data_IF_944602717789
#
_entry.id   IF_944602717789
#
_cell.length_a   1.000
_cell.length_b   1.000
_cell.length_c   1.000
_cell.angle_alpha   90.00
_cell.angle_beta   90.00
_cell.angle_gamma   90.00
#
_symmetry.space_group_name_H-M   'P 1'
#
loop_
_entity.id
_entity.type
_entity.pdbx_description
1 polymer ?
#
# COMPACT_ATOMS: atom_id res chain seq x y z
N UNK A 1 -30.38 15.57 13.49
CA UNK A 1 -29.52 14.26 13.42
C UNK A 1 -27.84 14.64 13.53
N UNK A 2 -26.94 14.77 14.79
CA UNK A 2 -25.91 15.17 14.74
C UNK A 2 -25.02 13.69 14.11
N UNK A 3 -24.09 13.97 12.95
CA UNK A 3 -23.65 12.96 12.45
C UNK A 3 -22.51 11.78 13.39
N UNK A 4 -22.86 11.10 13.53
CA UNK A 4 -21.75 10.03 14.43
C UNK A 4 -20.21 9.77 14.27
N UNK A 5 -20.02 10.81 13.24
CA UNK A 5 -18.20 10.48 12.85
C UNK A 5 -18.35 12.18 12.25
N UNK A 6 -16.62 12.25 12.89
CA UNK A 6 -15.60 13.74 12.85
C UNK A 6 -15.31 13.40 11.15
N UNK A 7 -14.85 14.31 10.40
CA UNK A 7 -13.58 14.15 9.69
C UNK A 7 -12.36 14.96 10.61
N UNK A 8 -12.06 14.17 9.58
CA UNK A 8 -10.11 14.37 10.58
C UNK A 8 -9.12 15.07 9.15
N UNK A 9 -9.35 14.27 8.00
CA UNK A 9 -8.11 14.55 7.14
C UNK A 9 -8.87 14.85 5.77
N UNK A 10 -8.28 14.96 4.77
CA UNK A 10 -8.67 14.61 3.35
C UNK A 10 -7.62 14.33 2.87
N UNK A 11 -7.89 13.30 1.54
CA UNK A 11 -7.25 13.10 0.76
C UNK A 11 -7.56 12.92 -0.97
N UNK A 12 -6.40 14.21 -1.57
CA UNK A 12 -7.39 14.76 -2.67
C UNK A 12 -6.68 13.81 -3.57
N UNK A 13 -5.57 13.31 -3.63
CA UNK A 13 -5.25 12.17 -5.07
C UNK A 13 -6.05 10.84 -5.08
N UNK A 14 -7.29 10.34 -4.00
CA UNK A 14 -7.36 9.00 -4.45
C UNK A 14 -9.55 9.50 -4.66
N UNK A 15 -10.15 9.55 -5.18
CA UNK A 15 -11.10 9.28 -5.84
C UNK A 15 -11.64 7.91 -5.47
N UNK A 16 -12.84 7.92 -4.40
CA UNK A 16 -12.96 6.21 -4.30
C UNK A 16 -14.95 6.14 -4.67
N UNK A 17 -14.92 5.09 -5.20
CA UNK A 17 -16.82 4.73 -5.31
C UNK A 17 -17.05 4.58 -4.44
N UNK A 18 -16.80 3.94 -3.47
CA UNK A 18 -17.71 3.77 -2.23
C UNK A 18 -16.44 3.92 -1.36
N UNK A 19 -16.92 3.78 0.30
CA UNK A 19 -16.45 4.24 1.27
C UNK A 19 -15.63 2.85 1.87
N UNK A 20 -14.08 2.86 2.59
CA UNK A 20 -13.59 1.69 2.38
C UNK A 20 -12.90 1.56 4.00
N UNK A 21 -13.06 1.00 5.08
CA UNK A 21 -13.37 1.10 6.63
C UNK A 21 -14.15 0.07 6.98
N UNK A 22 -14.24 0.55 8.43
CA UNK A 22 -14.82 -0.15 9.71
C UNK A 22 -15.86 0.90 10.46
N UNK A 23 -16.34 0.39 11.49
CA UNK A 23 -17.06 1.13 12.48
C UNK A 23 -16.38 2.27 13.26
N UNK A 24 -15.17 2.00 13.65
CA UNK A 24 -14.40 3.15 13.97
C UNK A 24 -13.87 4.22 13.25
N UNK A 25 -13.29 3.66 12.08
CA UNK A 25 -12.72 5.16 10.78
C UNK A 25 -12.94 4.37 9.34
N UNK A 26 -13.16 5.24 8.55
CA UNK A 26 -13.09 5.39 7.22
C UNK A 26 -12.65 6.30 5.86
N UNK A 27 -12.24 5.59 5.29
CA UNK A 27 -11.61 6.61 4.16
C UNK A 27 -13.28 6.76 3.24
N UNK A 28 -13.72 7.65 3.19
CA UNK A 28 -15.27 8.20 2.58
C UNK A 28 -15.17 8.95 1.32
N UNK A 29 -15.89 8.52 -0.11
CA UNK A 29 -15.84 9.85 -0.88
C UNK A 29 -16.61 10.74 -0.40
N UNK A 30 -16.60 11.76 -1.08
CA UNK A 30 -17.43 13.25 -0.96
C UNK A 30 -18.81 12.89 -0.90
N UNK A 31 -19.45 12.15 -1.52
CA UNK A 31 -21.43 11.41 -1.59
C UNK A 31 -20.70 10.67 -0.87
N UNK A 32 -20.64 10.16 0.47
CA UNK A 32 -21.04 8.95 1.42
C UNK A 32 -21.66 9.73 2.38
N UNK A 33 -22.58 8.84 2.82
CA UNK A 33 -23.77 9.37 3.44
C UNK A 33 -23.53 9.87 4.63
N UNK A 34 -22.59 9.91 5.75
CA UNK A 34 -22.01 10.60 5.92
C UNK A 34 -21.16 12.31 6.29
N UNK A 35 -20.66 12.01 5.15
CA UNK A 35 -20.02 13.30 4.59
C UNK A 35 -20.80 14.50 4.18
N UNK A 36 -21.49 13.58 3.60
CA UNK A 36 -23.25 14.02 2.89
C UNK A 36 -23.91 14.69 4.56
N UNK A 37 -23.71 14.47 5.59
CA UNK A 37 -24.38 14.19 6.68
C UNK A 37 -23.39 16.01 7.39
N UNK A 38 -22.31 15.59 7.52
CA UNK A 38 -21.63 16.36 7.73
C UNK A 38 -21.55 17.95 7.12
N UNK A 39 -21.80 17.73 5.68
CA UNK A 39 -21.83 19.35 4.73
C UNK A 39 -23.07 20.16 4.84
N UNK A 40 -24.06 19.10 6.05
CA UNK A 40 -25.35 19.60 5.85
C UNK A 40 -25.64 20.60 7.12
N UNK A 41 -24.72 20.00 8.55
CA UNK A 41 -24.55 20.46 9.73
C UNK A 41 -23.23 21.47 9.68
N UNK A 42 -22.30 21.58 8.84
CA UNK A 42 -21.57 22.05 9.29
C UNK A 42 -21.47 22.60 7.73
N UNK A 43 -21.98 24.17 7.52
CA UNK A 43 -22.01 24.88 5.97
C UNK A 43 -19.93 25.31 5.57
N UNK A 44 -19.27 25.35 6.65
CA UNK A 44 -17.77 26.12 5.92
C UNK A 44 -16.86 24.83 5.67
N UNK A 45 -17.52 23.06 6.29
CA UNK A 45 -17.19 22.19 5.62
C UNK A 45 -17.40 21.71 4.34
N UNK A 46 -18.64 22.22 4.16
CA UNK A 46 -19.13 21.81 2.59
C UNK A 46 -18.35 22.80 1.51
N UNK A 47 -18.07 24.27 2.35
CA UNK A 47 -17.12 25.17 1.61
C UNK A 47 -15.58 24.59 1.40
N UNK A 48 -15.02 24.27 2.66
CA UNK A 48 -13.48 23.91 2.18
C UNK A 48 -13.35 22.43 1.18
N UNK A 49 -14.72 21.90 1.36
CA UNK A 49 -14.28 20.73 0.35
C UNK A 49 -14.42 20.72 -1.30
N UNK A 50 -15.23 22.13 -1.30
CA UNK A 50 -15.27 23.03 -2.79
C UNK A 50 -13.99 23.44 -3.19
N UNK A 51 -13.49 23.59 -2.35
CA UNK A 51 -12.54 24.37 -2.51
C UNK A 51 -11.13 23.57 -3.71
N UNK A 52 -11.04 22.32 -3.47
CA UNK A 52 -10.01 21.32 -3.80
C UNK A 52 -10.29 21.53 -5.62
N UNK A 53 -9.45 21.87 -6.52
CA UNK A 53 -9.09 21.76 -8.01
C UNK A 53 -7.94 20.63 -8.43
N UNK A 54 -7.54 20.35 -9.18
CA UNK A 54 -6.91 20.12 -10.32
C UNK A 54 -5.47 20.43 -10.60
N UNK A 55 -4.81 20.50 -11.12
CA UNK A 55 -3.62 21.23 -12.11
C UNK A 55 -3.89 21.88 -12.90
N UNK A 56 -5.26 21.75 -13.67
CA UNK A 56 -5.88 22.22 -14.46
C UNK A 56 -7.04 22.79 -14.63
N UNK A 57 -7.19 22.92 -13.18
CA UNK A 57 -8.80 23.97 -12.65
C UNK A 57 -9.50 23.23 -12.87
N UNK A 58 -10.12 21.86 -12.75
CA UNK A 58 -10.85 20.91 -13.02
C UNK A 58 -11.62 21.17 -11.57
N UNK A 59 -12.40 21.23 -10.96
CA UNK A 59 -12.88 20.69 -9.69
C UNK A 59 -13.16 19.45 -9.00
N UNK A 60 -12.78 19.18 -7.83
CA UNK A 60 -13.52 18.30 -7.28
C UNK A 60 -13.48 18.37 -5.85
N UNK A 61 -14.22 17.25 -5.38
CA UNK A 61 -14.28 17.19 -3.71
C UNK A 61 -12.94 15.70 -3.17
N UNK A 62 -12.29 16.09 -2.15
CA UNK A 62 -11.54 15.00 -1.99
C UNK A 62 -11.84 14.12 -1.11
N UNK A 63 -11.56 13.13 -1.13
CA UNK A 63 -11.71 11.84 -0.17
C UNK A 63 -11.51 11.93 1.13
N UNK A 64 -12.22 11.99 1.79
CA UNK A 64 -12.48 12.80 3.87
C UNK A 64 -12.49 11.21 4.52
N UNK A 65 -10.82 11.06 5.61
CA UNK A 65 -10.90 10.42 6.42
C UNK A 65 -11.97 10.60 7.68
N UNK A 66 -12.57 9.77 7.68
CA UNK A 66 -13.48 9.90 9.34
C UNK A 66 -13.13 8.95 10.28
N UNK A 67 -13.68 9.58 11.61
CA UNK A 67 -13.76 8.62 12.45
C UNK A 67 -14.70 8.71 13.38
N UNK A 68 -15.27 7.79 13.83
CA UNK A 68 -16.73 7.61 14.70
C UNK A 68 -16.21 8.35 15.96
N UNK A 69 -17.33 9.11 16.28
CA UNK A 69 -17.66 9.91 17.60
C UNK A 69 -16.66 9.38 19.16
N UNK A 70 -17.71 7.94 18.96
CA UNK A 70 -17.51 7.21 20.22
C UNK A 70 -16.22 6.47 20.08
N UNK A 71 -15.16 6.62 19.17
CA UNK A 71 -13.70 6.12 18.96
C UNK A 71 -13.20 6.24 20.21
N UNK A 72 -12.55 5.19 20.69
CA UNK A 72 -11.37 5.73 21.84
C UNK A 72 -10.41 6.45 21.77
N UNK A 73 -10.04 7.62 22.42
CA UNK A 73 -8.89 8.12 22.41
C UNK A 73 -7.29 8.37 21.46
N UNK A 74 -7.12 7.15 21.76
CA UNK A 74 -5.46 6.20 21.28
C UNK A 74 -6.18 6.36 19.58
N UNK A 75 -7.19 6.10 19.09
CA UNK A 75 -7.59 6.36 17.50
C UNK A 75 -7.78 7.73 16.98
N UNK A 76 -7.63 8.59 17.69
CA UNK A 76 -7.69 10.29 17.36
C UNK A 76 -6.00 10.44 17.15
N UNK A 77 -4.87 9.35 17.54
CA UNK A 77 -3.74 9.80 17.75
C UNK A 77 -3.12 9.92 15.76
N UNK A 78 -2.00 10.48 15.30
CA UNK A 78 -1.75 10.88 14.17
C UNK A 78 -1.06 9.06 13.89
N UNK A 79 -0.88 8.84 15.07
CA UNK A 79 0.01 7.13 14.88
C UNK A 79 -1.00 6.17 14.17
N UNK A 80 -2.24 5.86 14.84
CA UNK A 80 -3.62 5.28 14.52
C UNK A 80 -3.94 5.69 13.26
N UNK A 81 -4.07 7.08 12.96
CA UNK A 81 -4.85 7.75 11.61
C UNK A 81 -3.86 7.34 10.57
N UNK A 82 -2.89 7.20 10.35
CA UNK A 82 -1.35 7.01 9.81
C UNK A 82 -1.46 5.30 9.39
N UNK A 83 -1.75 4.77 10.62
CA UNK A 83 -1.56 3.32 9.95
C UNK A 83 -2.69 3.08 9.48
N UNK A 84 -3.99 3.70 9.83
CA UNK A 84 -4.75 3.11 9.28
C UNK A 84 -4.97 3.44 7.55
N UNK A 85 -4.19 4.42 7.28
CA UNK A 85 -4.30 4.57 5.93
C UNK A 85 -3.10 4.02 5.20
N UNK A 86 -2.34 3.56 5.76
CA UNK A 86 -1.00 2.78 4.85
C UNK A 86 -1.43 1.17 5.05
N UNK A 87 -2.15 0.61 5.86
CA UNK A 87 -3.01 -0.51 5.24
C UNK A 87 -3.61 -0.34 4.06
N UNK A 88 -4.57 0.69 3.80
CA UNK A 88 -5.60 0.47 2.88
C UNK A 88 -4.76 1.00 1.76
N UNK A 89 -3.91 1.92 1.76
CA UNK A 89 -2.43 2.45 0.43
C UNK A 89 -1.91 1.15 0.55
N UNK A 90 -1.28 0.13 0.96
CA UNK A 90 -0.66 -1.12 0.64
C UNK A 90 -1.35 -2.30 0.43
N UNK A 91 -2.77 -2.53 0.92
CA UNK A 91 -3.47 -3.51 0.42
C UNK A 91 -4.05 -3.26 -1.34
N UNK A 92 -4.09 -1.54 -1.51
CA UNK A 92 -4.27 -1.87 -3.01
C UNK A 92 -3.10 -1.52 -4.41
N UNK A 93 -2.01 -0.68 -3.22
CA UNK A 93 -0.63 -0.57 -4.31
C UNK A 93 0.00 -2.30 -4.55
N UNK A 94 0.41 -2.99 -3.41
CA UNK A 94 0.77 -4.54 -3.50
C UNK A 94 -0.58 -5.19 -4.90
N UNK A 95 -1.48 -5.16 -4.55
CA UNK A 95 -2.40 -5.36 -5.72
C UNK A 95 -1.80 -4.85 -7.04
N UNK A 96 -2.11 -3.25 -7.12
CA UNK A 96 -1.97 -2.66 -8.12
C UNK A 96 -0.56 -3.00 -9.18
N UNK A 97 0.20 -3.22 -8.43
CA UNK A 97 1.82 -3.32 -8.73
C UNK A 97 1.79 -4.93 -9.16
N UNK A 98 1.12 -5.93 -8.68
CA UNK A 98 1.25 -7.38 -9.16
C UNK A 98 0.28 -7.55 -10.39
N UNK A 99 -0.61 -6.40 -10.70
CA UNK A 99 -1.28 -6.51 -11.77
C UNK A 99 -0.90 -5.88 -13.13
N UNK A 100 0.15 -4.63 -12.85
CA UNK A 100 0.64 -4.20 -13.55
C UNK A 100 2.24 -4.71 -14.44
N UNK A 101 2.95 -5.69 -13.15
CA UNK A 101 3.26 -6.84 -13.84
C UNK A 101 2.61 -7.88 -14.80
N UNK A 102 1.52 -8.64 -14.74
CA UNK A 102 1.14 -9.45 -15.59
C UNK A 102 0.24 -8.67 -16.58
N UNK A 103 -0.10 -7.74 -16.53
CA UNK A 103 -1.40 -7.27 -17.50
C UNK A 103 -0.51 -5.44 -17.27
N UNK A 104 0.18 -5.24 -18.12
CA UNK A 104 0.66 -3.47 -18.56
C UNK A 104 0.05 -2.98 -19.17
N UNK A 105 0.09 -1.64 -18.55
CA UNK A 105 -0.79 -0.59 -19.25
C UNK A 105 -1.99 -0.48 -18.79
N UNK A 106 -2.62 -0.88 -17.04
CA UNK A 106 -3.48 -0.42 -16.71
C UNK A 106 -3.83 0.73 -16.16
N UNK A 107 -5.13 1.03 -16.10
CA UNK A 107 -4.96 2.24 -15.23
C UNK A 107 -5.02 1.97 -13.90
N UNK A 108 -4.36 1.78 -13.00
CA UNK A 108 -4.11 1.30 -11.60
C UNK A 108 -3.19 2.20 -10.51
N UNK A 109 -3.49 1.95 -9.36
CA UNK A 109 -3.18 2.99 -7.90
C UNK A 109 -1.53 2.42 -7.79
N UNK A 110 -0.34 2.44 -8.24
CA UNK A 110 0.86 1.94 -8.32
C UNK A 110 1.62 2.66 -7.24
N UNK A 111 1.24 3.58 -6.82
CA UNK A 111 1.92 4.50 -5.54
C UNK A 111 1.31 4.90 -4.47
N UNK A 112 1.42 5.10 -2.90
CA UNK A 112 1.60 5.38 -1.95
C UNK A 112 0.61 7.03 -1.83
N UNK A 113 1.39 7.85 -2.90
CA UNK A 113 1.08 8.98 -2.41
C UNK A 113 -0.60 9.46 -3.52
N UNK A 114 -1.22 8.58 -3.97
CA UNK A 114 -2.54 8.50 -4.02
C UNK A 114 -3.39 8.34 -2.45
N UNK A 115 -2.54 8.01 -1.73
CA UNK A 115 -3.32 8.05 -0.13
C UNK A 115 -2.47 9.20 0.71
N UNK A 116 -1.67 10.31 -0.08
CA UNK A 116 -0.99 11.03 0.96
C UNK A 116 -2.19 12.05 1.64
N UNK A 117 -2.28 12.37 2.88
CA UNK A 117 -3.16 12.73 3.50
C UNK A 117 -2.33 14.95 3.18
N UNK A 118 -3.74 15.71 3.09
CA UNK A 118 -3.68 16.74 2.84
C UNK A 118 -3.35 17.24 4.19
N UNK A 119 -2.04 18.55 4.25
CA UNK A 119 -1.49 18.93 5.56
C UNK A 119 -2.76 20.19 6.14
N UNK A 120 -3.72 20.46 5.42
CA UNK A 120 -4.31 21.61 5.72
C UNK A 120 -5.66 20.65 5.92
N UNK A 121 -6.50 21.03 7.30
CA UNK A 121 -7.91 20.75 7.29
C UNK A 121 -8.20 21.47 8.39
N UNK A 122 -9.96 22.01 8.48
CA UNK A 122 -10.38 22.75 9.39
C UNK A 122 -10.48 22.16 11.25
N UNK A 123 -10.37 22.92 11.66
CA UNK A 123 -10.51 22.90 13.41
C UNK A 123 -11.65 22.37 13.81
N UNK A 124 -11.44 21.37 14.92
CA UNK A 124 -12.86 20.79 15.48
C UNK A 124 -14.27 22.10 15.55
N UNK A 125 -14.14 23.24 15.65
CA UNK A 125 -14.79 23.61 15.60
C UNK A 125 -15.57 23.81 14.09
N UNK A 126 -14.98 23.54 12.84
CA UNK A 126 -15.17 24.13 11.81
C UNK A 126 -15.27 25.89 11.61
N UNK A 127 -14.45 26.29 12.44
CA UNK A 127 -13.91 28.31 12.27
C UNK A 127 -12.75 27.90 11.35
N UNK A 128 -12.01 27.48 11.69
CA UNK A 128 -10.61 27.90 10.59
C UNK A 128 -9.66 26.65 9.89
N UNK A 129 -9.38 27.08 9.23
CA UNK A 129 -8.29 25.55 8.67
C UNK A 129 -6.77 25.68 9.13
N UNK A 130 -6.76 24.46 10.06
CA UNK A 130 -5.12 24.62 10.60
C UNK A 130 -4.26 23.55 9.99
N UNK A 131 -3.14 24.31 9.70
CA UNK A 131 -1.65 23.04 8.91
C UNK A 131 -0.71 23.07 10.26
N UNK A 132 -0.55 21.72 10.65
CA UNK A 132 0.06 21.20 11.60
C UNK A 132 1.10 20.20 10.90
N UNK A 133 2.10 20.25 10.51
CA UNK A 133 3.41 19.83 10.03
C UNK A 133 4.64 19.91 10.83
N UNK A 134 5.63 19.38 10.79
CA UNK A 134 6.82 19.86 11.19
C UNK A 134 7.55 20.88 10.41
N UNK A 135 7.29 21.24 9.12
CA UNK A 135 7.42 22.59 8.21
C UNK A 135 6.37 23.51 8.35
N UNK A 136 5.41 23.52 8.69
CA UNK A 136 4.14 24.43 9.31
C UNK A 136 3.23 24.16 10.52
N UNK A 137 3.15 25.59 11.11
CA UNK A 137 2.25 25.43 12.47
C UNK A 137 1.66 26.93 12.00
N UNK A 138 0.50 26.44 11.53
CA UNK A 138 -0.27 27.93 11.36
C UNK A 138 -1.87 27.69 10.91
N UNK A 139 -2.62 28.91 10.81
CA UNK A 139 -3.96 29.07 10.37
C UNK A 139 -4.40 29.84 9.37
N UNK A 140 -5.56 29.41 8.26
CA UNK A 140 -6.01 30.08 7.06
C UNK A 140 -7.12 30.34 7.00
N UNK A 141 -7.86 31.66 6.12
CA UNK A 141 -9.14 31.36 5.57
C UNK A 141 -9.40 30.24 4.56
N UNK A 142 -10.62 30.00 4.67
CA UNK A 142 -11.39 28.81 4.14
C UNK A 142 -11.55 29.49 2.59
N UNK A 143 -12.32 30.69 2.65
CA UNK A 143 -12.42 31.72 1.31
C UNK A 143 -11.38 31.86 0.36
N UNK A 144 -10.34 32.07 1.07
CA UNK A 144 -8.78 32.29 0.27
C UNK A 144 -8.02 30.93 -0.33
N UNK A 145 -8.39 29.80 0.75
CA UNK A 145 -7.92 28.48 0.46
C UNK A 145 -8.12 27.99 -1.20
N UNK A 146 -7.25 27.37 -1.72
CA UNK A 146 -7.48 26.77 -3.13
C UNK A 146 -6.59 25.08 -2.71
N UNK A 147 -7.17 24.34 -2.57
CA UNK A 147 -6.87 22.93 -2.33
C UNK A 147 -6.26 22.20 -3.74
N UNK A 148 -5.30 21.62 -3.72
CA UNK A 148 -4.60 20.65 -5.15
C UNK A 148 -4.42 19.66 -4.92
N UNK A 149 -4.49 18.77 -6.03
CA UNK A 149 -4.03 17.39 -5.71
C UNK A 149 -2.57 17.29 -6.52
N UNK A 150 -2.21 16.20 -5.93
CA UNK A 150 -0.19 16.32 -6.44
C UNK A 150 -0.35 16.36 -8.16
N UNK A 151 0.33 17.02 -9.06
CA UNK A 151 1.19 17.12 -10.18
C UNK A 151 1.68 16.30 -10.65
N UNK A 152 2.28 15.09 -9.76
CA UNK A 152 2.83 14.09 -10.27
C UNK A 152 1.73 12.88 -10.48
N UNK A 153 0.78 12.74 -10.15
CA UNK A 153 -0.18 11.67 -10.11
C UNK A 153 -1.33 12.25 -10.98
N UNK A 154 -1.57 10.87 -11.85
CA UNK A 154 -3.14 10.96 -11.70
C UNK A 154 -4.53 10.44 -11.07
N UNK A 155 -5.41 11.11 -10.69
CA UNK A 155 -6.55 10.69 -9.87
C UNK A 155 -7.24 9.40 -10.31
N UNK A 156 -6.47 8.49 -9.80
CA UNK A 156 -7.19 6.97 -11.01
C UNK A 156 -8.44 6.91 -9.30
N UNK A 157 -9.75 6.61 -10.02
CA UNK A 157 -10.64 5.85 -9.11
C UNK A 157 -10.21 4.99 -8.64
N UNK A 158 -10.58 4.54 -7.72
CA UNK A 158 -10.78 3.52 -6.46
C UNK A 158 -11.66 2.69 -6.35
N UNK A 159 -11.90 1.16 -6.80
CA UNK A 159 -12.96 0.78 -7.02
C UNK A 159 -12.78 -0.57 -5.73
N UNK A 160 -13.42 -1.28 -5.48
CA UNK A 160 -13.29 -2.90 -4.52
C UNK A 160 -12.55 -3.76 -5.21
N UNK A 161 -12.81 -4.03 -6.24
CA UNK A 161 -12.14 -4.91 -7.05
C UNK A 161 -10.33 -4.76 -7.13
N UNK A 162 -10.18 -3.10 -6.69
CA UNK A 162 -8.55 -2.98 -6.78
C UNK A 162 -8.05 -2.69 -5.86
N UNK A 163 -9.09 -3.32 -4.33
CA UNK A 163 -8.09 -3.58 -3.34
C UNK A 163 -7.78 -4.76 -3.12
N UNK A 164 -7.20 -5.57 -2.52
CA UNK A 164 -6.36 -7.06 -1.93
C UNK A 164 -7.66 -7.02 -0.71
N UNK A 165 -8.78 -7.45 -0.80
CA UNK A 165 -10.01 -7.71 0.24
C UNK A 165 -9.69 -8.28 1.63
N UNK A 166 -8.88 -9.48 1.50
CA UNK A 166 -8.67 -10.67 2.13
C UNK A 166 -7.62 -9.63 2.84
N UNK A 167 -5.89 -9.56 2.22
CA UNK A 167 -5.30 -8.65 3.16
C UNK A 167 -5.80 -7.29 4.21
N UNK A 168 -6.53 -6.82 3.41
CA UNK A 168 -7.27 -5.53 3.99
C UNK A 168 -7.84 -5.44 5.31
N UNK A 169 -8.61 -6.89 5.27
CA UNK A 169 -9.74 -7.34 6.60
C UNK A 169 -8.80 -7.77 7.46
N UNK A 170 -7.63 -8.40 7.20
CA UNK A 170 -6.46 -9.14 8.42
C UNK A 170 -6.05 -7.78 8.92
N UNK A 171 -5.46 -7.06 7.97
CA UNK A 171 -4.66 -5.66 8.04
C UNK A 171 -6.06 -4.48 9.30
N UNK A 172 -6.73 -4.86 9.32
CA UNK A 172 -7.70 -3.85 9.65
C UNK A 172 -8.04 -4.66 10.73
N UNK A 173 -7.87 -5.87 10.77
CA UNK A 173 -8.34 -6.85 12.55
C UNK A 173 -6.99 -6.64 13.42
N UNK A 174 -5.90 -6.25 13.01
CA UNK A 174 -4.63 -6.45 13.21
C UNK A 174 -4.69 -5.29 13.89
N UNK A 175 -4.42 -3.91 13.02
CA UNK A 175 -4.84 -2.70 13.82
C UNK A 175 -5.84 -2.02 14.45
N UNK A 176 -7.19 -2.79 14.34
CA UNK A 176 -7.41 -2.30 15.51
C UNK A 176 -7.31 -3.39 17.01
N UNK A 177 -6.74 -4.17 16.78
CA UNK A 177 -5.89 -5.29 18.24
C UNK A 177 -4.98 -3.91 18.47
N UNK A 178 -4.19 -3.75 17.91
CA UNK A 178 -3.10 -3.02 18.23
C UNK A 178 -3.31 -1.41 19.56
N UNK A 179 -4.20 -1.00 18.72
CA UNK A 179 -4.92 0.21 19.21
C UNK A 179 -5.47 0.17 20.20
N UNK A 180 -6.38 -0.74 20.61
CA UNK A 180 -7.57 -1.01 21.59
C UNK A 180 -6.94 -1.76 22.67
N UNK A 181 -5.61 -2.35 22.49
CA UNK A 181 -4.71 -3.12 23.77
C UNK A 181 -4.37 -1.85 24.36
N UNK A 182 -3.88 -2.28 25.99
CA UNK A 182 -3.42 -1.57 26.75
C UNK A 182 -1.99 -1.39 26.47
N UNK A 183 -1.53 -3.19 25.79
CA UNK A 183 0.10 -3.55 26.18
C UNK A 183 -0.28 -4.21 24.78
N UNK A 184 0.35 -3.77 24.01
CA UNK A 184 -0.23 -4.02 22.56
C UNK A 184 1.08 -5.51 22.32
N UNK A 185 0.52 -6.15 21.46
CA UNK A 185 1.70 -7.57 21.25
C UNK A 185 2.97 -6.95 20.05
N UNK A 186 4.01 -7.36 20.37
CA UNK A 186 4.87 -7.38 19.76
C UNK A 186 4.87 -7.46 18.15
N UNK A 187 4.25 -8.39 17.78
CA UNK A 187 3.62 -8.95 16.07
C UNK A 187 2.90 -7.64 15.99
N UNK A 188 1.93 -6.95 16.08
CA UNK A 188 0.81 -5.99 16.02
C UNK A 188 1.68 -4.45 16.46
N UNK A 189 2.52 -4.42 16.36
CA UNK A 189 3.68 -3.12 16.58
C UNK A 189 4.56 -3.54 15.44
N UNK A 190 5.08 -4.41 15.22
CA UNK A 190 6.37 -4.85 14.51
C UNK A 190 5.39 -4.38 12.76
N UNK A 191 4.30 -4.86 13.06
CA UNK A 191 3.47 -5.02 11.74
C UNK A 191 3.01 -3.17 11.33
N UNK A 192 2.32 -2.80 12.56
CA UNK A 192 2.27 -1.12 12.18
C UNK A 192 3.30 -0.50 11.27
N UNK A 193 4.77 -0.62 12.23
CA UNK A 193 6.28 0.03 11.84
C UNK A 193 6.46 -0.28 10.26
N UNK A 194 5.66 -1.89 10.01
CA UNK A 194 6.34 -2.53 8.39
C UNK A 194 5.74 -1.58 7.65
N UNK A 195 4.04 -1.63 8.13
CA UNK A 195 2.98 -0.77 6.87
C UNK A 195 3.67 0.82 6.49
N UNK A 196 4.21 1.50 7.74
CA UNK A 196 4.42 2.89 7.76
C UNK A 196 5.85 2.37 6.81
N UNK A 197 6.44 1.76 7.02
CA UNK A 197 7.85 1.69 6.19
C UNK A 197 7.63 1.22 4.67
N UNK A 198 6.47 0.67 4.92
CA UNK A 198 6.06 0.03 3.24
C UNK A 198 5.86 0.77 2.33
N UNK A 199 4.67 1.51 3.36
CA UNK A 199 4.22 3.09 3.06
C UNK A 199 5.18 3.74 2.13
N UNK A 200 6.13 4.54 3.06
CA UNK A 200 7.08 5.33 2.16
C UNK A 200 7.86 5.01 1.18
N UNK A 201 8.14 3.38 1.11
CA UNK A 201 8.67 2.31 0.22
C UNK A 201 7.87 2.67 -1.03
N UNK A 202 6.24 2.58 -0.69
CA UNK A 202 5.31 2.58 -2.25
C UNK A 202 5.27 3.76 -2.88
N UNK A 203 5.83 5.04 -2.12
CA UNK A 203 6.22 6.34 -2.78
C UNK A 203 6.38 6.33 -3.95
N UNK A 204 6.67 7.13 -4.91
CA UNK A 204 7.18 7.77 -6.32
C UNK A 204 8.35 7.97 -5.77
N UNK A 205 9.70 7.49 -6.37
CA UNK A 205 10.49 7.56 -5.91
C UNK A 205 11.53 9.17 -6.10
N UNK A 206 10.83 9.35 -7.17
CA UNK A 206 11.16 11.26 -7.23
C UNK A 206 9.90 12.19 -8.09
N UNK A 207 10.10 13.28 -8.71
CA UNK A 207 9.00 13.62 -10.03
C UNK A 207 9.83 13.54 -11.04
N UNK A 208 9.61 14.72 -11.61
CA UNK A 208 9.96 14.62 -13.35
C UNK A 208 11.53 14.47 -13.29
N UNK A 209 12.65 14.10 -12.14
CA UNK A 209 14.26 14.41 -11.88
C UNK A 209 14.36 13.01 -11.45
N UNK A 210 13.80 12.23 -11.57
CA UNK A 210 13.61 11.08 -10.99
C UNK A 210 15.38 10.23 -11.66
N UNK A 211 16.12 10.04 -10.28
CA UNK A 211 17.24 9.39 -10.64
C UNK A 211 17.20 7.58 -10.36
N UNK A 212 18.28 6.79 -10.67
CA UNK A 212 18.29 5.60 -10.42
C UNK A 212 18.95 5.48 -9.07
N UNK A 213 19.07 6.36 -8.02
CA UNK A 213 19.57 6.68 -6.58
C UNK A 213 18.38 7.09 -6.16
N UNK A 214 17.53 7.54 -6.51
CA UNK A 214 16.21 7.87 -6.24
C UNK A 214 15.17 6.31 -5.83
N UNK A 215 15.40 4.89 -6.33
CA UNK A 215 14.82 4.02 -7.25
C UNK A 215 16.10 3.01 -6.18
N UNK A 216 17.23 3.48 -5.60
CA UNK A 216 17.61 2.57 -5.05
C UNK A 216 17.46 3.04 -3.47
N UNK A 217 17.25 4.11 -2.96
CA UNK A 217 16.92 4.86 -1.86
C UNK A 217 15.85 3.97 -1.34
N UNK A 218 14.40 4.08 -2.38
CA UNK A 218 13.44 3.22 -2.49
C UNK A 218 12.97 1.66 -1.88
N UNK A 219 14.48 0.76 -2.76
CA UNK A 219 14.78 -0.50 -3.01
C UNK A 219 14.78 -0.79 -1.13
N UNK A 220 15.86 0.61 -0.91
CA UNK A 220 16.57 0.35 0.84
C UNK A 220 14.97 0.32 1.86
N UNK A 221 14.11 1.11 1.60
CA UNK A 221 12.73 1.11 2.27
C UNK A 221 11.72 -0.12 2.24
N UNK A 222 11.69 -0.83 1.05
CA UNK A 222 11.06 -1.87 1.03
C UNK A 222 11.75 -3.04 1.90
N UNK A 223 13.15 -3.29 2.00
CA UNK A 223 14.34 -4.32 2.48
C UNK A 223 13.49 -3.87 4.11
N UNK A 224 13.74 -2.74 4.60
CA UNK A 224 13.86 -2.22 5.92
C UNK A 224 12.76 -2.45 6.18
N UNK A 225 11.45 -2.98 5.41
CA UNK A 225 10.13 -3.16 5.72
C UNK A 225 9.94 -4.61 6.34
N UNK A 226 10.39 -5.44 5.27
CA UNK A 226 10.80 -6.82 5.38
C UNK A 226 11.48 -7.04 6.33
N UNK A 227 12.41 -6.85 7.25
CA UNK A 227 13.35 -7.05 8.13
C UNK A 227 12.64 -6.36 9.43
N UNK A 228 11.27 -5.44 9.42
CA UNK A 228 10.90 -5.19 10.49
C UNK A 228 9.98 -6.01 10.89
N UNK A 229 9.04 -6.92 9.87
CA UNK A 229 8.60 -8.11 9.96
C UNK A 229 9.08 -8.99 10.83
N UNK A 230 9.84 -9.24 10.75
CA UNK A 230 10.86 -10.85 11.32
C UNK A 230 11.77 -9.83 12.40
N UNK A 231 11.81 -8.73 13.11
CA UNK A 231 12.36 -8.16 14.04
C UNK A 231 12.36 -9.12 15.33
N UNK A 232 12.75 -9.40 16.11
CA UNK A 232 12.17 -10.36 17.47
C UNK A 232 11.56 -9.40 18.88
N UNK A 233 11.74 -7.83 18.35
CA UNK A 233 11.83 -6.85 19.62
C UNK A 233 13.08 -6.85 20.27
N UNK A 234 13.28 -6.29 20.94
CA UNK A 234 14.51 -5.86 21.54
C UNK A 234 15.56 -5.52 21.33
N UNK A 235 16.60 -6.31 22.14
CA UNK A 235 17.78 -6.38 21.58
C UNK A 235 18.08 -7.57 20.05
N UNK A 236 17.25 -8.16 20.03
CA UNK A 236 17.46 -9.08 19.17
C UNK A 236 17.28 -8.76 17.63
N UNK A 237 18.11 -9.39 16.31
CA UNK A 237 18.25 -9.19 15.42
C UNK A 237 17.08 -9.56 13.86
N UNK A 238 16.92 -8.75 13.38
CA UNK A 238 16.61 -8.85 11.94
C UNK A 238 18.04 -8.83 11.07
N UNK A 239 17.67 -10.72 10.16
CA UNK A 239 18.83 -10.26 9.08
C UNK A 239 17.82 -10.88 7.69
N UNK A 240 18.27 -10.92 7.08
CA UNK A 240 18.26 -11.39 5.53
C UNK A 240 17.60 -12.97 5.49
N UNK A 241 17.83 -13.85 6.49
CA UNK A 241 17.89 -15.06 6.18
C UNK A 241 16.59 -15.55 6.98
N UNK A 242 16.49 -14.28 8.06
CA UNK A 242 14.66 -14.79 8.80
C UNK A 242 14.13 -14.16 7.98
N UNK A 243 14.11 -12.85 6.88
CA UNK A 243 13.28 -12.74 5.98
C UNK A 243 12.73 -14.13 4.77
N UNK A 244 14.11 -14.75 4.21
CA UNK A 244 13.91 -15.71 3.68
C UNK A 244 12.58 -16.97 4.18
N UNK A 245 13.26 -17.58 5.70
CA UNK A 245 12.30 -18.24 6.67
C UNK A 245 10.58 -17.91 6.17
N UNK A 246 10.63 -16.63 6.41
CA UNK A 246 9.08 -15.88 6.83
C UNK A 246 8.28 -16.09 5.42
N UNK A 247 9.26 -15.38 4.24
CA UNK A 247 8.65 -15.92 2.85
C UNK A 247 8.10 -17.26 2.16
N UNK A 248 9.04 -18.08 3.03
CA UNK A 248 9.23 -19.91 2.56
C UNK A 248 8.25 -20.05 3.12
N UNK A 249 7.59 -19.68 4.06
CA UNK A 249 6.49 -20.25 5.00
C UNK A 249 5.32 -20.11 3.95
N UNK A 250 4.93 -19.50 3.12
CA UNK A 250 3.65 -18.77 2.31
C UNK A 250 3.30 -20.10 1.74
N UNK A 251 2.01 -20.30 2.55
CA UNK A 251 0.98 -21.13 1.66
C UNK A 251 0.67 -21.02 0.14
N UNK A 252 1.30 -21.13 -1.05
CA UNK A 252 1.95 -20.95 -2.41
C UNK A 252 0.33 -21.54 -2.73
N UNK A 253 -0.23 -20.60 -3.43
CA UNK A 253 -1.49 -21.34 -4.67
C UNK A 253 -1.24 -22.18 -6.06
N UNK A 254 0.04 -21.25 -5.92
CA UNK A 254 1.03 -21.55 -7.65
C UNK A 254 2.26 -22.31 -7.19
N UNK A 255 1.90 -24.27 -7.61
CA UNK A 255 2.89 -24.88 -7.07
C UNK A 255 4.13 -24.44 -7.16
N UNK A 256 4.41 -23.66 -8.49
CA UNK A 256 5.87 -23.42 -9.26
C UNK A 256 6.21 -21.87 -8.32
N UNK A 257 5.45 -21.47 -7.53
CA UNK A 257 6.40 -19.96 -6.75
C UNK A 257 6.65 -20.66 -5.53
N UNK A 258 6.17 -21.75 -5.22
CA UNK A 258 6.94 -22.23 -3.78
C UNK A 258 8.24 -23.16 -4.07
N UNK A 259 8.81 -23.55 -5.11
CA UNK A 259 9.59 -24.72 -6.01
C UNK A 259 10.98 -24.01 -5.46
N UNK A 260 12.18 -24.60 -5.09
CA UNK A 260 13.49 -24.54 -4.09
C UNK A 260 14.69 -24.82 -5.13
N UNK A 261 14.43 -23.56 -6.02
CA UNK A 261 15.53 -23.85 -7.18
C UNK A 261 16.79 -22.36 -7.76
N UNK A 262 16.15 -21.71 -6.40
CA UNK A 262 17.24 -20.57 -6.84
C UNK A 262 18.40 -20.51 -5.98
N UNK A 263 19.71 -20.07 -6.44
CA UNK A 263 20.78 -20.33 -5.46
C UNK A 263 20.70 -18.83 -4.96
N UNK A 264 20.84 -18.36 -3.53
CA UNK A 264 20.96 -16.75 -3.68
C UNK A 264 22.26 -16.43 -2.82
N UNK A 265 23.36 -16.94 -3.73
CA UNK A 265 24.83 -16.70 -2.91
C UNK A 265 25.33 -16.36 -1.71
N UNK A 266 24.96 -17.65 -1.00
CA UNK A 266 25.67 -17.58 0.11
C UNK A 266 26.63 -18.58 0.44
N UNK A 267 27.42 -18.74 1.63
CA UNK A 267 28.94 -19.57 1.38
C UNK A 267 28.00 -20.83 1.21
N UNK A 268 26.99 -21.10 1.98
CA UNK A 268 26.29 -22.48 1.49
C UNK A 268 25.21 -22.54 0.46
N UNK A 269 25.36 -23.44 -0.46
CA UNK A 269 24.56 -23.03 -1.64
C UNK A 269 23.33 -24.06 -0.85
N UNK A 270 22.48 -23.40 -0.64
CA UNK A 270 20.47 -23.38 -0.52
C UNK A 270 20.07 -23.17 -1.14
N UNK A 271 19.25 -24.07 -1.76
CA UNK A 271 18.17 -23.80 -2.66
C UNK A 271 17.06 -23.14 -2.28
N UNK A 272 16.68 -22.12 -2.98
CA UNK A 272 15.75 -21.07 -1.97
C UNK A 272 14.37 -20.54 -2.95
N UNK A 273 13.63 -20.55 -2.87
CA UNK A 273 12.03 -20.26 -3.59
C UNK A 273 12.51 -18.85 -4.48
N UNK A 274 11.93 -18.73 -5.40
CA UNK A 274 11.82 -17.64 -6.41
C UNK A 274 11.52 -15.80 -5.69
N UNK A 275 10.69 -15.71 -4.70
CA UNK A 275 10.38 -14.93 -3.68
C UNK A 275 11.53 -14.23 -3.17
N UNK A 276 12.56 -15.53 -2.78
CA UNK A 276 13.58 -15.33 -1.54
C UNK A 276 15.12 -14.98 -2.45
N UNK A 277 14.95 -15.35 -3.69
CA UNK A 277 16.16 -14.67 -4.48
C UNK A 277 15.82 -13.19 -5.34
N UNK A 278 14.41 -13.09 -5.52
CA UNK A 278 14.07 -11.46 -5.43
C UNK A 278 14.00 -10.39 -4.23
N UNK A 279 13.85 -11.15 -3.54
CA UNK A 279 14.48 -10.44 -1.77
C UNK A 279 15.98 -10.22 -1.84
N UNK A 280 16.86 -11.29 -1.64
CA UNK A 280 18.36 -10.90 -2.08
C UNK A 280 18.53 -10.16 -3.17
N UNK A 281 17.43 -9.76 -4.52
CA UNK A 281 18.57 -9.03 -5.05
C UNK A 281 17.72 -7.22 -4.29
N UNK A 282 16.67 -7.04 -3.75
CA UNK A 282 16.72 -6.04 -3.32
C UNK A 282 17.77 -6.03 -2.41
N UNK A 283 18.01 -6.67 -1.23
CA UNK A 283 19.03 -6.61 -0.33
C UNK A 283 20.42 -6.29 -1.33
N UNK A 284 20.98 -6.59 -1.93
CA UNK A 284 22.01 -6.47 -2.81
C UNK A 284 21.95 -5.15 -2.86
N UNK A 285 21.07 -4.51 -3.94
CA UNK A 285 20.82 -3.28 -4.36
C UNK A 285 20.80 -2.51 -2.76
N UNK A 286 20.42 -2.93 -2.09
CA UNK A 286 20.04 -1.99 -0.65
C UNK A 286 21.83 -1.91 0.32
N UNK A 287 22.43 -2.76 -0.10
CA UNK A 287 23.62 -2.95 0.26
C UNK A 287 24.23 -2.08 -0.30
N UNK A 288 24.81 -2.01 -1.98
CA UNK A 288 25.46 -1.05 -2.32
C UNK A 288 24.86 0.35 -2.80
N UNK A 289 23.56 0.67 -2.77
CA UNK A 289 22.80 1.85 -2.53
C UNK A 289 23.92 2.57 -1.43
N UNK A 290 23.58 2.03 -0.41
CA UNK A 290 23.03 2.45 1.19
C UNK A 290 24.84 2.45 1.51
N UNK A 291 26.06 1.97 1.10
CA UNK A 291 27.36 1.81 1.75
C UNK A 291 28.45 2.80 0.99
N UNK A 292 27.90 3.42 0.20
CA UNK A 292 28.53 3.81 -0.61
C UNK A 292 29.29 3.26 -1.65
N UNK A 293 29.32 2.22 -2.12
CA UNK A 293 29.62 1.70 -3.44
C UNK A 293 28.98 1.82 -4.53
N UNK A 294 30.25 1.85 -5.52
CA UNK A 294 30.10 2.30 -7.08
C UNK A 294 29.02 1.56 -7.26
N UNK A 295 27.71 2.02 -8.16
CA UNK A 295 26.61 1.90 -8.63
C UNK A 295 26.31 2.38 -9.99
N UNK A 296 25.63 1.61 -10.51
CA UNK A 296 25.10 1.75 -12.04
C UNK A 296 23.73 1.68 -11.87
N UNK A 297 22.97 2.29 -13.20
CA UNK A 297 21.64 1.38 -13.48
C UNK A 297 21.33 0.03 -13.40
N UNK A 298 22.30 -0.67 -13.96
CA UNK A 298 22.65 -2.37 -14.41
C UNK A 298 22.25 -2.54 -13.09
N UNK A 299 22.58 -2.06 -11.64
CA UNK A 299 22.58 -2.91 -10.53
C UNK A 299 20.92 -2.91 -10.20
N UNK A 300 20.15 -2.05 -10.96
CA UNK A 300 18.70 -2.11 -10.47
C UNK A 300 17.63 -3.29 -11.27
N UNK A 301 18.28 -3.57 -12.14
CA UNK A 301 17.51 -4.45 -13.48
C UNK A 301 17.76 -5.83 -13.08
N UNK A 302 17.17 -6.71 -13.36
CA UNK A 302 17.20 -8.39 -13.48
C UNK A 302 17.78 -8.93 -14.76
N UNK A 303 18.63 -9.36 -15.05
CA UNK A 303 19.20 -10.32 -16.06
C UNK A 303 17.87 -10.66 -17.10
N UNK A 304 17.11 -11.46 -16.58
CA UNK A 304 16.12 -11.31 -17.44
C UNK A 304 14.90 -11.39 -16.49
N UNK A 305 13.76 -10.55 -16.42
CA UNK A 305 13.66 -9.60 -17.82
C UNK A 305 14.27 -8.56 -18.22
N UNK A 306 15.00 -7.70 -17.32
CA UNK A 306 15.84 -6.46 -17.43
C UNK A 306 14.73 -5.65 -17.32
N UNK A 307 13.75 -5.78 -16.31
CA UNK A 307 13.24 -5.21 -15.61
C UNK A 307 14.14 -5.10 -14.21
N UNK A 308 13.23 -3.68 -14.00
CA UNK A 308 13.99 -3.04 -12.43
C UNK A 308 13.35 -4.12 -11.24
N UNK A 309 14.35 -4.74 -10.48
CA UNK A 309 14.04 -5.13 -9.11
C UNK A 309 12.65 -4.23 -8.24
N UNK A 310 13.22 -2.88 -8.66
CA UNK A 310 11.73 -2.55 -7.22
C UNK A 310 10.29 -2.25 -7.79
N UNK A 311 10.11 -3.07 -9.47
CA UNK A 311 8.43 -3.22 -9.63
C UNK A 311 8.25 -4.59 -8.82
N UNK A 312 9.02 -5.44 -8.12
CA UNK A 312 8.92 -6.77 -7.90
C UNK A 312 8.51 -6.38 -6.36
N UNK A 313 8.75 -5.23 -5.18
CA UNK A 313 9.23 -5.28 -4.00
C UNK A 313 7.91 -5.08 -3.09
N UNK A 314 6.85 -4.50 -4.13
CA UNK A 314 5.23 -4.61 -3.48
C UNK A 314 4.56 -5.53 -3.54
N UNK A 315 4.89 -6.49 -4.83
CA UNK A 315 3.89 -7.95 -4.58
C UNK A 315 4.84 -9.05 -3.55
N UNK A 316 6.03 -8.59 -3.59
CA UNK A 316 7.16 -9.40 -2.67
C UNK A 316 6.89 -9.39 -1.28
N UNK A 317 6.82 -7.68 -0.72
CA UNK A 317 6.26 -7.75 0.37
C UNK A 317 4.48 -8.24 1.01
N UNK A 318 3.35 -8.30 -0.13
CA UNK A 318 2.32 -8.84 -0.12
C UNK A 318 2.57 -10.21 0.44
N UNK A 319 3.38 -11.22 -0.84
CA UNK A 319 3.96 -12.43 0.13
C UNK A 319 4.34 -12.17 1.29
N UNK A 320 4.88 -11.59 1.48
CA UNK A 320 5.62 -11.75 3.16
C UNK A 320 4.39 -11.39 4.28
N UNK A 321 3.48 -10.33 4.11
CA UNK A 321 2.57 -10.45 4.88
C UNK A 321 1.45 -11.48 4.60
N UNK A 322 1.02 -12.40 3.49
CA UNK A 322 0.42 -13.58 3.47
C UNK A 322 0.82 -14.79 4.70
N UNK A 323 2.18 -14.93 4.53
CA UNK A 323 2.73 -15.78 5.98
C UNK A 323 3.04 -15.25 7.02
N UNK A 324 2.93 -13.43 7.57
CA UNK A 324 3.17 -13.06 8.37
C UNK A 324 1.90 -12.71 9.62
N UNK A 325 0.55 -12.75 8.72
CA UNK A 325 -0.90 -12.97 8.85
C UNK A 325 -2.05 -14.29 9.28
N UNK A 326 -1.35 -15.49 8.68
CA UNK A 326 -1.38 -15.99 7.86
C UNK A 326 -3.13 -16.25 7.83
N UNK A 327 -2.85 -15.87 5.87
CA UNK A 327 -3.89 -15.69 5.49
C UNK A 327 -4.79 -16.89 4.60
N UNK A 328 -4.99 -17.99 5.48
CA UNK A 328 -5.64 -19.04 4.74
C UNK A 328 -7.25 -18.86 4.08
N UNK A 329 -7.61 -19.51 3.16
CA UNK A 329 -8.98 -19.66 2.99
C UNK A 329 -9.98 -20.39 4.21
N UNK A 330 -10.68 -19.38 4.51
CA UNK A 330 -11.27 -19.82 5.64
C UNK A 330 -12.48 -21.11 6.08
N UNK A 331 -13.15 -21.08 4.93
CA UNK A 331 -14.38 -21.85 4.56
C UNK A 331 -13.99 -23.94 4.45
N UNK A 332 -14.80 -24.47 5.04
CA UNK A 332 -14.40 -26.13 4.67
C UNK A 332 -14.98 -26.24 3.04
N UNK A 333 -14.46 -27.12 2.39
CA UNK A 333 -15.36 -27.15 1.22
C UNK A 333 -16.35 -28.37 1.40
N UNK A 334 -17.24 -27.73 0.57
CA UNK A 334 -18.91 -28.36 1.11
C UNK A 334 -18.65 -29.78 0.31
N UNK A 335 -19.53 -31.05 0.57
CA UNK A 335 -19.79 -31.90 -0.48
C UNK A 335 -20.01 -31.98 -1.87
N UNK A 336 -19.17 -31.95 -3.15
CA UNK A 336 -19.16 -31.96 -4.03
C UNK A 336 -20.46 -32.57 -4.72
N UNK A 337 -21.48 -33.42 -4.20
CA UNK A 337 -23.20 -33.59 -4.30
C UNK A 337 -23.70 -32.77 -4.33
N UNK A 338 -23.62 -31.29 -3.13
CA UNK A 338 -23.88 -30.17 -3.64
C UNK A 338 -23.96 -29.45 -4.08
N UNK A 339 -24.02 -29.68 -5.64
CA UNK A 339 -23.57 -28.24 -7.08
C UNK A 339 -23.71 -27.23 -6.60
N UNK A 340 -24.76 -26.59 -5.94
CA UNK A 340 -25.11 -25.39 -5.67
C UNK A 340 -23.56 -24.44 -4.81
N UNK A 341 -23.65 -25.73 -3.48
CA UNK A 341 -22.98 -24.78 -2.38
C UNK A 341 -21.74 -24.96 -2.80
N UNK A 342 -21.30 -26.13 -3.46
CA UNK A 342 -19.94 -26.53 -4.51
C UNK A 342 -19.36 -25.33 -4.94
N UNK A 343 -20.23 -25.07 -5.91
CA UNK A 343 -20.57 -23.82 -6.51
C UNK A 343 -20.30 -22.66 -6.33
N UNK A 344 -20.70 -22.18 -5.25
CA UNK A 344 -20.52 -21.28 -4.52
C UNK A 344 -19.33 -20.95 -4.02
N UNK A 345 -18.70 -21.99 -3.24
CA UNK A 345 -17.21 -22.10 -2.85
C UNK A 345 -16.50 -21.94 -3.25
N UNK A 346 -16.27 -22.58 -4.37
CA UNK A 346 -15.44 -21.99 -5.69
C UNK A 346 -15.64 -20.80 -5.93
N UNK A 347 -16.34 -19.76 -6.05
CA UNK A 347 -16.57 -18.79 -6.49
C UNK A 347 -15.61 -17.95 -5.40
N UNK A 348 -16.78 -17.85 -4.05
CA UNK A 348 -15.73 -17.07 -2.89
C UNK A 348 -14.30 -17.76 -2.63
N UNK A 349 -13.78 -18.71 -2.70
CA UNK A 349 -12.31 -19.02 -2.69
C UNK A 349 -12.04 -18.60 -4.47
N UNK A 350 -12.38 -18.30 -5.38
CA UNK A 350 -11.54 -17.96 -6.48
C UNK A 350 -11.49 -16.06 -5.91
N UNK A 351 -12.00 -15.78 -5.20
CA UNK A 351 -12.70 -14.03 -4.99
C UNK A 351 -11.25 -13.67 -4.36
N UNK A 352 -11.09 -14.95 -3.04
CA UNK A 352 -10.15 -14.70 -2.09
C UNK A 352 -9.07 -14.85 -2.34
N UNK A 353 -8.75 -15.83 -3.30
CA UNK A 353 -7.21 -16.62 -3.43
C UNK A 353 -6.83 -15.51 -4.41
N UNK A 354 -7.57 -14.57 -5.36
CA UNK A 354 -7.74 -14.35 -6.69
C UNK A 354 -6.10 -13.21 -6.28
N UNK A 355 -5.90 -12.27 -5.41
CA UNK A 355 -4.97 -11.49 -4.74
C UNK A 355 -3.65 -11.84 -4.80
N UNK A 356 -3.99 -13.05 -4.08
CA UNK A 356 -2.64 -14.24 -3.79
C UNK A 356 -2.00 -14.61 -5.02
N UNK A 357 -3.08 -15.57 -6.24
CA UNK A 357 -2.75 -15.90 -7.18
C UNK A 357 -2.14 -14.53 -8.10
N UNK A 358 -2.65 -13.71 -8.06
CA UNK A 358 -1.70 -12.24 -9.00
C UNK A 358 -0.68 -11.65 -8.28
N UNK A 359 -0.46 -11.51 -7.31
CA UNK A 359 0.94 -11.40 -6.52
C UNK A 359 2.23 -12.48 -7.12
N UNK A 360 1.50 -14.12 -6.73
CA UNK A 360 2.73 -15.50 -7.31
C UNK A 360 2.86 -15.09 -8.66
N UNK A 361 1.88 -14.84 -9.68
CA UNK A 361 1.87 -14.92 -11.06
C UNK A 361 2.93 -13.61 -11.34
N UNK A 362 2.95 -12.86 -10.80
CA UNK A 362 4.02 -11.30 -10.43
C UNK A 362 4.73 -12.05 -10.53
N UNK A 363 5.12 -12.18 -9.64
CA UNK A 363 6.68 -12.88 -9.19
C UNK A 363 7.31 -13.51 -10.44
N UNK A 364 6.70 -14.89 -10.44
CA UNK A 364 7.16 -15.60 -11.87
C UNK A 364 7.41 -14.68 -13.18
N UNK A 365 7.04 -14.14 -13.36
CA UNK A 365 7.40 -13.05 -14.45
C UNK A 365 8.15 -12.69 -14.80
N UNK A 366 9.53 -12.47 -13.37
CA UNK A 366 10.80 -12.12 -13.23
C UNK A 366 11.49 -13.48 -13.94
N UNK A 367 11.04 -14.38 -14.29
CA UNK A 367 11.74 -15.74 -15.04
C UNK A 367 11.56 -15.60 -16.41
N UNK A 368 10.67 -14.80 -16.77
CA UNK A 368 10.33 -14.64 -18.27
C UNK A 368 10.66 -13.58 -19.39
N UNK A 369 11.04 -14.20 -20.41
CA UNK A 369 11.34 -13.15 -21.14
C UNK A 369 10.68 -11.80 -21.43
N UNK A 370 10.55 -10.50 -21.76
CA UNK A 370 9.86 -9.77 -22.64
C UNK A 370 9.42 -10.21 -23.78
N UNK A 371 7.54 -10.32 -23.53
CA UNK A 371 7.17 -10.57 -24.51
C UNK A 371 7.52 -10.11 -26.23
N UNK A 372 7.75 -10.57 -27.05
CA UNK A 372 8.17 -9.91 -28.28
C UNK A 372 7.67 -9.05 -28.74
N UNK A 373 6.89 -8.19 -29.23
CA UNK A 373 6.00 -7.08 -29.65
C UNK A 373 5.44 -5.82 -28.68
N UNK A 374 5.21 -5.71 -27.67
CA UNK A 374 4.89 -4.59 -27.25
C UNK A 374 5.62 -3.66 -26.69
N UNK A 375 7.02 -3.04 -27.31
CA UNK A 375 8.21 -1.96 -27.29
C UNK A 375 7.25 -1.04 -28.11
N UNK A 376 6.49 -0.29 -27.73
CA UNK A 376 6.20 1.09 -28.31
C UNK A 376 7.80 1.68 -27.79
N UNK A 377 8.16 2.72 -28.69
CA UNK A 377 9.08 3.60 -28.13
C UNK A 377 8.99 4.57 -26.72
N UNK A 378 9.88 3.98 -25.98
CA UNK A 378 9.21 5.18 -24.85
C UNK A 378 9.38 6.93 -25.34
N UNK A 379 8.48 7.65 -25.32
CA UNK A 379 8.23 9.01 -26.05
C UNK A 379 9.52 9.44 -24.64
N UNK A 380 10.61 9.88 -25.64
CA UNK A 380 11.51 10.72 -24.71
C UNK A 380 10.91 11.96 -24.46
N UNK A 381 11.40 12.89 -23.48
CA UNK A 381 11.28 14.18 -24.04
C UNK A 381 12.43 14.62 -24.88
N UNK A 382 11.97 15.90 -25.84
CA UNK A 382 12.90 16.12 -26.61
C UNK A 382 14.31 16.18 -25.67
N UNK A 383 15.80 15.85 -26.02
CA UNK A 383 16.88 16.16 -25.36
C UNK A 383 16.88 17.65 -25.43
N UNK A 384 17.63 18.32 -24.40
CA UNK A 384 17.91 20.09 -24.51
C UNK A 384 18.73 20.06 -25.59
#
# INVERSE_FOLDING_TARGET
MTSDWTPIFVLPNIPLDTAIGCDIAALAPAHDRRVAAQKRTHPMFRRFLNRFGDNFGAKFQPTVLLLHTAAPAVFREIGALASFRDLIALAAVTRGRALELRYPRGHRILFGEAFAIYPWMLDRHYEDMIGSTPAILGTHEVARFKGQSSPALFRTQLSGSDIDQPLLAALMTRWRRRYEASEPAWEDIALMRSLNMAYQASLLPAGTDTTFYDVGRIVSLWVSAFEILVHPGGSGQANRDKVFELIERTPWEIPASGRLTHDTGGKTKVKRTLASWLYQGLYDCRNDFLHGNPVERSNLLLATPQRSIFEYAAPLYRIALTSFLPLPYPAAMPSAQDAASFGAYIADHMEFMGPQKDAEEALLAAMQPPERGRRRPRVMRPAP
#
